data_IF_540261609564
#
_entry.id   IF_540261609564
#
_cell.length_a   1.000
_cell.length_b   1.000
_cell.length_c   1.000
_cell.angle_alpha   90.00
_cell.angle_beta   90.00
_cell.angle_gamma   90.00
#
_symmetry.space_group_name_H-M   'P 1'
#
loop_
_entity.id
_entity.type
_entity.pdbx_description
1 polymer ?
#
# COMPACT_ATOMS: atom_id res chain seq x y z
N UNK A 1 -21.75 -62.12 6.32
CA UNK A 1 -22.11 -60.70 7.15
C UNK A 1 -21.61 -59.22 6.62
N UNK A 2 -21.56 -58.48 5.98
CA UNK A 2 -21.45 -57.60 5.57
C UNK A 2 -21.71 -56.07 6.44
N UNK A 3 -20.58 -55.54 7.18
CA UNK A 3 -21.37 -54.60 7.62
C UNK A 3 -20.47 -52.94 6.56
N UNK A 4 -21.72 -52.62 6.75
CA UNK A 4 -21.55 -51.48 6.01
C UNK A 4 -21.26 -50.10 6.73
N UNK A 5 -19.76 -49.82 6.44
CA UNK A 5 -19.22 -48.57 7.47
C UNK A 5 -19.77 -47.54 6.66
N UNK A 6 -20.58 -46.63 6.97
CA UNK A 6 -20.85 -45.15 6.39
C UNK A 6 -19.82 -44.62 7.04
N UNK A 7 -19.05 -43.83 6.55
CA UNK A 7 -18.18 -42.85 7.02
C UNK A 7 -19.30 -41.25 6.33
N UNK A 8 -19.31 -41.17 7.60
CA UNK A 8 -20.19 -39.71 7.80
C UNK A 8 -18.90 -38.44 7.40
N UNK A 9 -19.09 -37.94 6.30
CA UNK A 9 -18.49 -36.91 5.85
C UNK A 9 -18.79 -35.26 6.50
N UNK A 10 -18.42 -35.22 7.48
CA UNK A 10 -18.32 -34.25 7.81
C UNK A 10 -18.40 -33.31 7.17
N UNK A 11 -18.94 -32.30 6.86
CA UNK A 11 -18.53 -31.01 5.67
C UNK A 11 -18.24 -30.15 6.62
N UNK A 12 -16.88 -29.48 6.84
CA UNK A 12 -16.86 -28.22 7.16
C UNK A 12 -17.29 -26.80 6.36
N UNK A 13 -18.41 -26.52 6.87
CA UNK A 13 -18.96 -25.43 5.99
C UNK A 13 -17.96 -24.21 6.73
N UNK A 14 -16.78 -23.96 5.56
CA UNK A 14 -15.96 -22.82 5.75
C UNK A 14 -16.93 -21.48 5.51
N UNK A 15 -16.98 -21.37 6.31
CA UNK A 15 -17.83 -19.96 5.98
C UNK A 15 -16.93 -19.02 5.12
N UNK A 16 -16.70 -19.15 4.39
CA UNK A 16 -16.03 -17.66 3.42
C UNK A 16 -16.21 -16.19 3.82
N UNK A 17 -15.11 -15.42 4.60
CA UNK A 17 -16.02 -14.37 5.53
C UNK A 17 -15.48 -13.13 3.81
N UNK A 18 -15.44 -13.88 3.11
CA UNK A 18 -14.73 -12.74 1.59
C UNK A 18 -16.31 -12.03 0.84
N UNK A 19 -17.32 -12.45 1.44
CA UNK A 19 -18.79 -12.36 0.71
C UNK A 19 -19.39 -11.28 1.45
N UNK A 20 -18.64 -9.60 1.26
CA UNK A 20 -19.06 -9.01 1.74
C UNK A 20 -19.39 -8.04 0.11
N UNK A 21 -20.95 -7.75 0.25
CA UNK A 21 -21.24 -6.82 -1.65
C UNK A 21 -20.55 -5.94 -1.66
N UNK A 22 -19.62 -5.58 -2.97
CA UNK A 22 -19.11 -4.42 -3.08
C UNK A 22 -20.07 -3.53 -3.19
N UNK A 23 -20.09 -2.56 -2.52
CA UNK A 23 -20.92 -1.31 -2.06
C UNK A 23 -20.08 -0.41 -3.44
N UNK A 24 -20.61 -0.37 -4.46
CA UNK A 24 -20.02 0.48 -5.84
C UNK A 24 -20.95 2.03 -5.86
N UNK A 25 -20.46 2.42 -4.60
CA UNK A 25 -20.77 4.09 -4.23
C UNK A 25 -19.63 4.79 -4.77
N UNK A 26 -19.50 6.19 -5.02
CA UNK A 26 -18.37 7.43 -5.51
C UNK A 26 -17.75 7.21 -4.55
N UNK A 27 -17.93 6.78 -2.98
CA UNK A 27 -17.28 6.61 -1.99
C UNK A 27 -16.45 5.66 -1.29
N UNK A 28 -16.72 4.51 -2.31
CA UNK A 28 -16.02 3.39 -2.26
C UNK A 28 -14.53 3.41 -2.09
N UNK A 29 -13.61 2.34 -1.59
CA UNK A 29 -12.41 2.47 -0.96
C UNK A 29 -11.88 1.99 -2.42
N UNK A 30 -12.31 1.64 -3.15
CA UNK A 30 -11.92 1.19 -5.01
C UNK A 30 -12.42 2.14 -5.80
N UNK A 31 -13.66 2.56 -5.95
CA UNK A 31 -13.73 3.99 -6.50
C UNK A 31 -12.83 5.35 -6.36
N UNK A 32 -11.90 5.52 -5.04
CA UNK A 32 -11.04 6.58 -4.80
C UNK A 32 -9.43 6.00 -5.92
N UNK A 33 -9.38 4.77 -5.42
CA UNK A 33 -8.07 4.11 -5.63
C UNK A 33 -8.24 4.43 -7.59
N UNK A 34 -9.14 3.70 -8.05
CA UNK A 34 -9.38 3.93 -9.48
C UNK A 34 -8.94 5.15 -10.12
N UNK A 35 -9.47 6.22 -9.46
CA UNK A 35 -9.75 7.65 -10.04
C UNK A 35 -7.84 8.29 -10.02
N UNK A 36 -7.13 7.84 -9.00
CA UNK A 36 -6.04 8.47 -8.66
C UNK A 36 -5.13 8.07 -10.44
N UNK A 37 -4.28 8.68 -10.88
CA UNK A 37 -3.23 8.39 -11.86
C UNK A 37 -2.64 7.09 -11.24
N UNK A 38 -1.70 6.03 -12.20
CA UNK A 38 -1.12 5.16 -11.81
C UNK A 38 0.23 5.63 -12.73
N UNK A 39 1.41 5.14 -11.74
CA UNK A 39 2.47 5.44 -12.61
C UNK A 39 3.36 4.37 -12.16
N UNK A 40 4.79 3.71 -12.55
CA UNK A 40 5.70 2.93 -11.98
C UNK A 40 7.11 3.43 -11.75
N UNK A 41 7.71 3.15 -10.69
CA UNK A 41 8.40 3.50 -10.14
C UNK A 41 9.73 2.68 -9.85
N UNK A 42 10.72 2.85 -10.53
CA UNK A 42 12.33 2.07 -10.60
C UNK A 42 13.25 2.44 -9.69
N UNK A 43 14.07 1.49 -8.81
CA UNK A 43 14.76 2.29 -8.10
C UNK A 43 16.49 2.12 -8.69
N UNK A 44 17.28 2.37 -8.68
CA UNK A 44 18.70 2.39 -8.90
C UNK A 44 19.43 1.68 -9.39
N UNK A 45 18.84 0.50 -9.07
CA UNK A 45 19.66 -0.80 -9.71
C UNK A 45 18.49 -1.33 -10.83
N UNK A 46 17.81 -0.78 -11.14
CA UNK A 46 16.41 -1.22 -12.39
C UNK A 46 15.50 -1.76 -11.22
N UNK A 47 15.37 -2.02 -10.27
CA UNK A 47 14.09 -2.85 -9.44
C UNK A 47 13.27 -2.36 -9.35
N UNK A 48 11.94 -2.93 -9.49
CA UNK A 48 10.80 -2.19 -9.58
C UNK A 48 10.19 -2.05 -8.75
N UNK A 49 10.31 -0.54 -7.92
CA UNK A 49 9.94 -0.48 -6.24
C UNK A 49 8.70 -0.46 -6.52
N UNK A 50 7.82 0.01 -7.30
CA UNK A 50 6.24 0.24 -7.35
C UNK A 50 5.84 0.28 -8.67
N UNK A 51 4.99 -1.09 -9.24
CA UNK A 51 4.52 -1.81 -10.37
C UNK A 51 2.99 -0.73 -10.50
N UNK A 52 2.52 -0.58 -9.46
CA UNK A 52 1.21 0.35 -9.69
C UNK A 52 1.32 0.94 -8.53
N UNK A 53 1.48 2.74 -8.64
CA UNK A 53 1.83 3.63 -7.83
C UNK A 53 0.72 4.58 -7.95
N UNK A 54 -0.38 4.54 -7.37
CA UNK A 54 -1.23 5.57 -7.44
C UNK A 54 -1.18 7.09 -6.96
N UNK A 55 -1.04 8.13 -7.47
CA UNK A 55 -0.71 9.60 -7.07
C UNK A 55 -1.88 10.33 -6.97
N UNK A 56 -1.54 10.41 -5.35
CA UNK A 56 -2.43 11.55 -4.31
C UNK A 56 -1.63 12.65 -4.70
N UNK A 57 -2.11 13.92 -5.27
CA UNK A 57 -1.25 14.85 -5.79
C UNK A 57 -2.71 15.96 -4.92
N UNK A 58 -3.69 15.80 -4.81
CA UNK A 58 -4.75 16.45 -4.19
C UNK A 58 -4.91 16.31 -3.02
N UNK A 59 -4.92 17.70 -2.19
CA UNK A 59 -5.57 17.85 -0.41
C UNK A 59 -6.26 16.99 -0.16
N UNK A 60 -7.40 16.30 -0.41
CA UNK A 60 -8.16 15.52 -0.35
C UNK A 60 -7.76 13.73 -0.20
N UNK A 61 -6.76 13.89 -1.72
CA UNK A 61 -6.25 12.32 -2.00
C UNK A 61 -5.35 12.17 -0.96
N UNK A 62 -4.48 13.30 -0.42
CA UNK A 62 -3.18 13.20 0.24
C UNK A 62 -3.47 12.54 1.16
N UNK A 63 -4.56 13.55 2.11
CA UNK A 63 -5.20 13.24 3.63
C UNK A 63 -5.90 11.67 3.92
N UNK A 64 -6.64 10.98 2.63
CA UNK A 64 -7.09 9.66 2.87
C UNK A 64 -6.15 8.68 2.82
N UNK A 65 -4.55 8.98 1.45
CA UNK A 65 -3.66 8.22 1.46
C UNK A 65 -4.21 6.61 1.13
N UNK A 66 -3.83 5.52 2.10
CA UNK A 66 -4.89 3.95 2.24
C UNK A 66 -5.80 3.85 3.32
N UNK A 67 -6.05 4.88 3.88
CA UNK A 67 -7.24 5.27 4.69
C UNK A 67 -8.20 4.31 3.54
N UNK A 68 -9.14 3.35 4.45
CA UNK A 68 -10.34 2.67 3.57
C UNK A 68 -10.18 1.53 3.17
N UNK A 69 -8.72 1.47 2.70
CA UNK A 69 -8.12 0.25 1.99
C UNK A 69 -7.69 -1.12 2.33
N UNK A 70 -8.64 -2.40 2.06
CA UNK A 70 -8.51 -3.21 2.69
C UNK A 70 -7.29 -3.85 2.72
N UNK A 71 -6.02 -3.93 1.93
CA UNK A 71 -5.04 -4.29 1.90
C UNK A 71 -4.32 -3.40 0.77
N UNK A 72 -2.90 -3.40 0.96
CA UNK A 72 -1.76 -3.18 -0.05
C UNK A 72 -1.14 -4.12 -0.63
N UNK A 73 -1.26 -4.25 -1.88
CA UNK A 73 -0.65 -5.66 -2.53
C UNK A 73 1.08 -5.54 -2.54
N UNK A 74 2.01 -6.28 -2.95
CA UNK A 74 3.00 -6.43 -3.26
C UNK A 74 3.22 -5.38 -4.82
N UNK A 75 4.65 -4.60 -4.83
CA UNK A 75 4.32 -3.47 -6.11
C UNK A 75 3.34 -2.96 -6.65
N UNK A 76 2.72 -3.14 -5.45
CA UNK A 76 1.07 -1.48 -5.30
C UNK A 76 1.92 -0.57 -4.08
N UNK A 77 1.29 0.70 -4.41
CA UNK A 77 1.74 1.65 -3.29
C UNK A 77 1.16 3.06 -3.90
N UNK A 78 0.66 4.06 -2.89
CA UNK A 78 0.35 5.24 -3.03
C UNK A 78 1.38 6.21 -2.82
N UNK A 79 1.85 6.95 -3.42
CA UNK A 79 2.64 8.20 -3.66
C UNK A 79 1.91 9.35 -3.64
N UNK A 80 1.69 10.45 -2.15
CA UNK A 80 1.17 11.66 -1.32
C UNK A 80 2.18 12.72 -1.96
N UNK A 81 2.07 13.63 -2.91
CA UNK A 81 2.96 14.82 -3.30
C UNK A 81 2.10 15.66 -3.03
N UNK A 82 2.19 16.85 -2.86
CA UNK A 82 3.48 17.17 -2.00
C UNK A 82 2.86 16.88 -0.82
N UNK A 83 4.10 16.27 0.30
CA UNK A 83 4.32 15.67 1.62
C UNK A 83 4.71 15.61 2.36
N UNK A 84 5.18 15.53 3.09
CA UNK A 84 6.00 15.59 4.53
C UNK A 84 5.72 15.00 5.71
N UNK A 85 4.67 14.32 5.83
CA UNK A 85 4.77 13.29 7.23
C UNK A 85 3.27 12.44 6.39
N UNK A 86 2.99 11.20 7.39
CA UNK A 86 2.14 9.99 7.11
C UNK A 86 1.35 10.20 8.57
N UNK A 87 0.07 9.34 8.60
CA UNK A 87 -0.53 9.01 9.56
C UNK A 87 -0.96 7.58 9.03
N UNK A 88 -0.98 7.04 10.29
CA UNK A 88 -1.68 5.71 9.76
C UNK A 88 -3.02 5.35 10.86
N UNK A 89 -3.77 6.47 11.06
CA UNK A 89 -4.99 6.35 11.95
C UNK A 89 -6.06 5.79 10.78
N UNK A 90 -6.57 4.87 11.02
CA UNK A 90 -7.88 4.33 10.33
C UNK A 90 -7.10 3.55 9.42
N UNK A 91 -6.20 3.33 9.38
CA UNK A 91 -5.46 2.38 8.20
C UNK A 91 -5.16 1.20 8.69
N UNK A 92 -5.53 -0.17 8.04
CA UNK A 92 -6.29 -1.72 9.17
C UNK A 92 -4.61 -2.10 9.26
N UNK A 93 -3.58 -2.24 8.43
CA UNK A 93 -2.40 -3.01 8.29
C UNK A 93 -1.48 -1.76 8.64
N UNK A 94 -0.48 -2.49 8.65
CA UNK A 94 1.33 -1.77 8.40
C UNK A 94 1.96 -1.42 7.12
N UNK A 95 2.19 -0.52 7.28
CA UNK A 95 3.06 0.07 5.91
C UNK A 95 4.67 0.70 5.86
N UNK A 96 5.21 0.38 5.04
CA UNK A 96 6.36 1.07 4.73
C UNK A 96 6.15 2.42 4.29
N UNK A 97 6.65 3.70 4.91
CA UNK A 97 6.52 4.79 4.50
C UNK A 97 8.19 5.49 4.02
N UNK A 98 7.88 5.68 2.91
CA UNK A 98 9.38 5.78 2.13
C UNK A 98 9.49 7.65 1.87
N UNK A 99 10.07 8.33 2.92
CA UNK A 99 10.14 10.12 2.81
C UNK A 99 11.22 9.95 1.40
N UNK A 100 10.47 11.05 0.46
CA UNK A 100 11.43 11.74 -0.44
C UNK A 100 11.71 13.02 -0.69
N UNK A 101 12.76 13.71 -1.16
CA UNK A 101 12.73 14.52 -1.52
C UNK A 101 12.33 14.97 -2.67
N UNK A 102 12.65 16.78 -3.25
CA UNK A 102 11.78 17.24 -4.30
C UNK A 102 12.77 16.42 -6.28
N UNK A 103 13.76 15.60 -5.32
CA UNK A 103 14.57 15.05 -6.53
C UNK A 103 14.32 13.33 -6.77
N UNK A 104 13.50 13.14 -6.17
CA UNK A 104 12.57 11.50 -5.84
C UNK A 104 14.10 10.64 -4.83
N UNK A 105 14.57 11.16 -4.45
CA UNK A 105 15.82 10.85 -3.32
C UNK A 105 15.49 10.48 -2.32
N UNK A 106 15.32 9.28 -1.64
CA UNK A 106 15.09 9.16 -0.36
C UNK A 106 15.84 9.38 0.68
N UNK A 107 15.21 9.67 1.36
CA UNK A 107 15.79 10.94 2.85
C UNK A 107 15.23 10.24 4.08
N UNK A 108 14.66 9.28 4.03
CA UNK A 108 14.26 8.18 5.04
C UNK A 108 13.27 7.07 4.93
N UNK A 109 13.34 5.78 5.55
CA UNK A 109 12.28 5.18 5.68
C UNK A 109 11.53 4.80 6.88
N UNK A 110 10.40 4.72 6.98
CA UNK A 110 9.64 3.89 8.43
C UNK A 110 9.40 2.64 8.05
N UNK A 111 10.28 1.62 8.09
CA UNK A 111 9.29 0.58 8.16
C UNK A 111 8.72 -0.45 9.23
N UNK A 112 7.93 -1.20 8.61
CA UNK A 112 6.70 -1.91 9.71
C UNK A 112 5.67 -0.59 10.24
N UNK A 113 5.35 0.47 9.79
CA UNK A 113 4.28 1.61 10.61
C UNK A 113 3.22 0.67 10.93
N UNK A 114 2.86 0.85 12.00
CA UNK A 114 1.82 0.04 12.46
C UNK A 114 0.26 1.12 12.32
N UNK A 115 -0.81 0.39 12.56
CA UNK A 115 -1.89 1.73 12.55
C UNK A 115 -1.49 2.22 13.76
N UNK A 116 -2.22 3.39 13.76
CA UNK A 116 -2.30 4.61 14.70
C UNK A 116 -0.88 5.45 14.65
N UNK A 117 0.03 5.33 13.87
CA UNK A 117 1.20 6.49 14.14
C UNK A 117 1.31 7.41 13.26
N UNK A 118 2.31 8.05 13.68
CA UNK A 118 2.10 9.22 12.72
C UNK A 118 4.08 9.52 12.77
N UNK A 119 4.41 9.52 11.57
CA UNK A 119 5.53 9.68 10.76
C UNK A 119 5.86 11.07 10.43
N UNK A 120 7.23 11.73 10.08
CA UNK A 120 7.52 13.09 9.58
C UNK A 120 8.98 12.95 9.20
N UNK A 121 9.19 13.45 8.13
CA UNK A 121 10.60 13.87 7.48
C UNK A 121 10.71 15.11 7.06
N UNK A 122 11.68 16.09 8.00
CA UNK A 122 12.24 17.10 7.22
C UNK A 122 13.04 17.51 6.29
N UNK A 123 13.08 17.52 5.34
CA UNK A 123 13.44 17.71 4.03
C UNK A 123 12.27 16.93 2.56
N UNK A 124 11.43 15.87 3.44
CA UNK A 124 10.86 15.55 2.59
C UNK A 124 9.24 16.22 1.70
N UNK A 125 9.49 15.95 0.56
CA UNK A 125 8.07 16.38 -0.25
C UNK A 125 7.41 15.62 -0.88
N UNK A 126 7.69 13.89 -0.56
CA UNK A 126 6.47 13.49 -1.14
C UNK A 126 6.80 12.16 0.30
N UNK A 127 6.04 11.49 -0.23
CA UNK A 127 5.54 10.11 0.59
C UNK A 127 5.63 8.75 0.10
N UNK A 128 6.11 7.63 -0.30
CA UNK A 128 5.36 6.69 -0.88
C UNK A 128 4.88 5.81 0.55
N UNK A 129 3.97 5.43 0.06
CA UNK A 129 3.43 4.18 1.09
C UNK A 129 3.30 2.95 0.31
N UNK A 130 4.23 1.77 0.95
CA UNK A 130 4.19 0.43 0.53
C UNK A 130 3.64 -0.30 1.73
N UNK A 131 3.25 -1.33 1.02
CA UNK A 131 3.14 -2.81 1.81
C UNK A 131 4.27 -2.72 2.75
N UNK A 132 4.18 -3.39 3.92
CA UNK A 132 4.73 -3.71 4.98
C UNK A 132 6.06 -5.05 4.29
N UNK A 133 7.68 -4.48 4.48
CA UNK A 133 8.41 -5.21 4.42
C UNK A 133 8.67 -5.16 3.04
N UNK A 134 7.57 -4.22 2.14
CA UNK A 134 8.50 -4.33 0.82
C UNK A 134 9.61 -3.14 0.27
N UNK A 135 10.24 -2.64 1.26
CA UNK A 135 11.58 -1.47 1.36
C UNK A 135 12.99 -2.58 1.55
N UNK A 136 12.58 -3.53 2.37
CA UNK A 136 13.55 -4.88 3.14
C UNK A 136 13.55 -5.42 1.58
N UNK A 137 12.42 -5.97 1.27
CA UNK A 137 12.62 -7.18 0.17
C UNK A 137 13.14 -6.42 -1.19
N UNK A 138 12.95 -5.01 -1.91
CA UNK A 138 13.51 -4.49 -2.39
C UNK A 138 14.74 -3.51 -2.27
N UNK A 139 15.41 -3.59 -1.05
CA UNK A 139 16.39 -3.25 -0.25
C UNK A 139 16.28 -1.62 -0.76
N UNK A 140 15.34 -1.09 -0.50
CA UNK A 140 15.13 0.41 -0.91
C UNK A 140 15.39 1.39 0.51
N UNK A 141 16.79 2.09 0.71
CA UNK A 141 17.36 2.43 1.32
C UNK A 141 17.44 4.20 1.49
N UNK A 142 17.83 5.08 2.76
CA UNK A 142 18.29 6.03 2.62
C UNK A 142 19.56 6.35 1.44
N UNK A 143 19.34 7.78 0.30
CA UNK A 143 20.42 7.95 -0.63
C UNK A 143 19.73 6.95 -2.09
N UNK A 144 18.64 6.30 -2.03
CA UNK A 144 18.54 5.71 -3.50
C UNK A 144 17.50 6.87 -3.55
N UNK A 145 17.45 7.08 -5.41
CA UNK A 145 17.27 7.72 -5.97
C UNK A 145 15.88 6.96 -6.98
N UNK A 146 14.76 6.92 -6.86
CA UNK A 146 13.67 6.98 -7.75
C UNK A 146 13.18 7.51 -8.74
N UNK A 147 13.47 6.22 -9.97
CA UNK A 147 12.83 7.28 -11.19
C UNK A 147 11.90 6.64 -11.96
N UNK A 148 10.82 7.39 -12.93
CA UNK A 148 9.64 6.77 -13.45
C UNK A 148 9.74 5.66 -14.74
N UNK A 149 8.91 4.38 -14.57
CA UNK A 149 9.27 3.60 -15.65
C UNK A 149 8.39 3.87 -16.71
N UNK A 150 7.89 3.42 -17.43
CA UNK A 150 7.19 3.04 -18.46
C UNK A 150 6.67 2.09 -17.89
N UNK A 151 4.96 1.87 -18.11
CA UNK A 151 4.17 0.68 -17.35
C UNK A 151 4.21 0.05 -18.86
#
# INVERSE_FOLDING_TARGET
>A
MSFLHTSENAESTGSSEDDWPAVDGPDSPGAHRSRMRKLVLIGPRGQVVCGTCHVANRPHTRMRGVIGWRRLGRGEGVLLQPCSSVHTAFVRFPIDAVFLDDEMKVVSVRSELKPWRLAWKRGARAVLELASGECDRLGVRPGDRLGWGSA
#
